data_IF_236069278217
#
_entry.id   IF_236069278217
#
_cell.length_a   1.000
_cell.length_b   1.000
_cell.length_c   1.000
_cell.angle_alpha   90.00
_cell.angle_beta   90.00
_cell.angle_gamma   90.00
#
_symmetry.space_group_name_H-M   'P 1'
#
loop_
_entity.id
_entity.type
_entity.pdbx_description
1 polymer ?
#
# COMPACT_ATOMS: atom_id res chain seq x y z
N UNK A 1 -4.74 4.92 9.74
CA UNK A 1 -5.52 3.98 10.84
C UNK A 1 -5.75 4.82 12.22
N UNK A 2 -6.34 4.35 13.02
CA UNK A 2 -7.35 5.17 14.11
C UNK A 2 -7.38 3.67 15.10
N UNK A 3 -6.60 4.47 16.07
CA UNK A 3 -6.73 3.44 17.27
C UNK A 3 -5.42 3.87 18.24
N UNK A 4 -5.36 3.05 19.00
CA UNK A 4 -4.18 3.26 20.16
C UNK A 4 -3.43 3.10 19.89
N UNK A 5 -2.82 2.00 19.26
CA UNK A 5 -1.37 1.61 18.58
C UNK A 5 -1.18 2.55 17.10
N UNK A 6 -1.90 3.20 16.77
CA UNK A 6 -2.00 4.16 15.53
C UNK A 6 -0.44 4.56 14.58
N UNK A 7 0.04 5.31 15.69
CA UNK A 7 1.41 5.67 15.93
C UNK A 7 2.33 4.75 15.28
N UNK A 8 2.60 3.71 16.63
CA UNK A 8 3.56 2.93 16.26
C UNK A 8 3.56 2.13 14.95
N UNK A 9 2.29 1.46 14.76
CA UNK A 9 2.26 0.46 13.57
C UNK A 9 2.25 1.54 12.20
N UNK A 10 1.67 2.69 12.20
CA UNK A 10 2.33 3.10 10.67
C UNK A 10 3.67 3.85 10.68
N UNK A 11 4.37 3.26 11.67
CA UNK A 11 5.71 4.22 11.46
C UNK A 11 6.65 2.99 10.60
N UNK A 12 5.83 1.89 11.14
CA UNK A 12 7.20 0.30 10.73
C UNK A 12 6.10 0.31 9.00
N UNK A 13 4.63 0.57 8.69
CA UNK A 13 3.89 0.20 7.27
C UNK A 13 5.07 1.42 6.44
N UNK A 14 4.75 2.82 7.11
CA UNK A 14 6.02 4.06 6.40
C UNK A 14 7.46 3.54 5.61
N UNK A 15 8.35 2.56 6.56
CA UNK A 15 9.44 2.19 5.94
C UNK A 15 9.25 1.03 4.56
N UNK A 16 8.10 0.34 4.86
CA UNK A 16 7.89 -0.60 3.83
C UNK A 16 7.08 0.02 2.67
N UNK A 17 6.84 1.29 2.68
CA UNK A 17 6.64 2.06 1.77
C UNK A 17 7.68 2.72 1.01
N UNK A 18 8.44 3.42 1.80
CA UNK A 18 9.74 3.89 1.12
C UNK A 18 10.29 3.30 0.53
N UNK A 19 10.39 1.63 1.41
CA UNK A 19 11.30 0.71 0.22
C UNK A 19 10.34 -0.04 -0.59
N UNK A 20 9.16 0.56 -1.21
CA UNK A 20 8.95 0.43 -2.45
C UNK A 20 8.03 -1.47 -2.15
N UNK A 21 7.49 -1.50 -1.47
CA UNK A 21 6.64 -2.58 -1.38
C UNK A 21 5.53 -2.82 -1.83
N UNK A 22 5.18 -3.39 -2.39
CA UNK A 22 3.28 -3.50 -2.92
C UNK A 22 2.66 -4.20 -2.03
N UNK A 23 1.00 -4.49 -2.37
CA UNK A 23 0.10 -5.21 -2.23
C UNK A 23 0.44 -6.16 -1.76
N UNK A 24 0.70 -7.09 -3.05
CA UNK A 24 1.48 -8.27 -3.06
C UNK A 24 2.19 -8.89 -2.16
N UNK A 25 3.27 -7.79 -1.34
CA UNK A 25 3.96 -8.67 -0.67
C UNK A 25 3.26 -8.56 0.88
N UNK A 26 2.28 -7.40 1.01
CA UNK A 26 1.44 -7.71 1.94
C UNK A 26 0.73 -8.54 2.55
N UNK A 27 -0.02 -9.42 1.60
CA UNK A 27 -0.87 -10.39 0.98
C UNK A 27 0.22 -11.40 0.99
N UNK A 28 1.51 -11.83 0.86
CA UNK A 28 2.59 -12.93 0.94
C UNK A 28 2.65 -12.76 2.34
N UNK A 29 2.31 -11.62 3.31
CA UNK A 29 3.35 -11.80 5.03
C UNK A 29 2.34 -12.66 5.39
N UNK A 30 2.66 -12.99 6.51
CA UNK A 30 2.00 -13.68 7.70
C UNK A 30 1.47 -12.97 8.85
N UNK A 31 0.33 -12.61 9.10
CA UNK A 31 -0.15 -11.58 9.97
C UNK A 31 0.37 -12.35 11.97
N UNK A 32 0.56 -11.70 12.47
CA UNK A 32 1.16 -11.84 14.55
C UNK A 32 -0.49 -11.81 14.94
N UNK A 33 -0.90 -12.71 15.34
CA UNK A 33 -2.07 -12.96 15.58
C UNK A 33 -2.15 -13.16 17.49
N UNK A 34 -2.76 -12.44 17.91
CA UNK A 34 -4.06 -11.16 17.77
C UNK A 34 -3.33 -9.74 17.60
N UNK A 35 -3.20 -8.80 16.77
CA UNK A 35 -2.49 -7.85 16.73
C UNK A 35 -3.90 -6.58 15.76
N UNK A 36 -3.89 -5.71 16.30
CA UNK A 36 -4.39 -4.66 15.38
C UNK A 36 -4.02 -4.59 13.92
N UNK A 37 -2.93 -4.51 14.10
CA UNK A 37 -1.74 -4.68 12.55
C UNK A 37 -1.90 -5.72 11.94
N UNK A 38 -2.65 -7.43 12.23
CA UNK A 38 -2.51 -8.07 11.42
C UNK A 38 -3.61 -7.74 10.22
N UNK A 39 -4.20 -6.72 10.48
CA UNK A 39 -5.28 -6.28 9.60
C UNK A 39 -4.98 -5.85 8.35
N UNK A 40 -3.64 -5.46 7.86
CA UNK A 40 -3.04 -4.80 6.98
C UNK A 40 -2.75 -5.68 6.32
N UNK A 41 -2.19 -6.91 6.51
CA UNK A 41 -2.17 -8.40 5.86
C UNK A 41 -2.97 -9.15 5.16
N UNK A 42 -4.66 -9.11 5.78
CA UNK A 42 -5.29 -9.41 5.59
C UNK A 42 -6.63 -8.95 4.58
N UNK A 43 -6.07 -7.61 4.21
CA UNK A 43 -7.29 -6.77 3.23
C UNK A 43 -6.74 -7.31 1.49
N UNK A 44 -7.32 -8.55 1.50
CA UNK A 44 -7.17 -8.87 -0.46
C UNK A 44 -8.00 -8.38 -1.42
N UNK A 45 -9.27 -8.06 -1.07
CA UNK A 45 -10.11 -7.21 -1.62
C UNK A 45 -10.62 -5.72 -2.09
N UNK A 46 -10.41 -4.75 -3.30
CA UNK A 46 -10.56 -3.44 -3.18
C UNK A 46 -11.87 -3.51 -2.66
N UNK A 47 -12.64 -1.86 -1.73
CA UNK A 47 -13.74 -1.71 -1.59
C UNK A 47 -14.36 -0.91 -2.86
N UNK A 48 -13.29 -0.22 -3.43
CA UNK A 48 -13.64 0.86 -4.91
C UNK A 48 -12.24 0.58 -5.56
N UNK A 49 -12.94 0.92 -6.80
CA UNK A 49 -12.08 1.68 -7.92
C UNK A 49 -11.90 3.11 -8.14
N UNK A 50 -10.82 3.34 -8.31
CA UNK A 50 -11.28 5.18 -9.25
C UNK A 50 -10.34 4.67 -10.31
N UNK A 51 -11.25 5.30 -11.40
CA UNK A 51 -11.22 5.64 -12.86
C UNK A 51 -9.44 6.65 -12.20
N UNK A 52 -8.55 6.88 -13.36
CA UNK A 52 -7.81 7.46 -13.73
C UNK A 52 -8.29 8.31 -14.10
N UNK A 53 -8.03 10.04 -14.02
CA UNK A 53 -8.17 10.85 -14.64
C UNK A 53 -7.48 10.72 -16.11
N UNK A 54 -7.81 10.87 -17.18
CA UNK A 54 -6.99 11.19 -18.41
C UNK A 54 -5.23 12.22 -18.48
N UNK A 55 -5.71 12.88 -17.37
CA UNK A 55 -3.97 13.77 -17.01
C UNK A 55 -2.99 12.65 -16.59
N UNK A 56 -3.50 11.62 -15.54
CA UNK A 56 -2.45 10.85 -14.83
C UNK A 56 -2.45 9.93 -15.76
N UNK A 57 -3.04 9.40 -16.83
CA UNK A 57 -2.45 8.52 -18.01
C UNK A 57 -1.36 8.90 -18.75
N UNK A 58 -1.19 10.75 -18.71
CA UNK A 58 -0.35 10.81 -19.81
C UNK A 58 1.14 10.92 -19.25
N UNK A 59 1.29 11.67 -17.44
CA UNK A 59 2.78 11.25 -16.71
C UNK A 59 3.08 10.29 -16.44
N UNK A 60 1.93 8.76 -16.21
CA UNK A 60 2.61 7.70 -16.23
C UNK A 60 3.41 7.36 -17.62
N UNK A 61 2.87 7.47 -19.00
CA UNK A 61 3.43 7.37 -20.35
C UNK A 61 4.97 8.53 -20.39
N UNK A 62 4.69 9.38 -20.00
CA UNK A 62 5.83 10.39 -20.41
C UNK A 62 7.13 9.45 -19.46
N UNK A 63 6.90 9.28 -18.09
CA UNK A 63 7.78 8.53 -16.90
C UNK A 63 8.31 7.35 -17.75
N UNK A 64 7.36 6.76 -18.40
CA UNK A 64 8.02 5.20 -19.16
C UNK A 64 8.31 5.25 -19.74
N UNK A 65 8.62 6.87 -20.97
CA UNK A 65 8.96 7.04 -22.63
C UNK A 65 10.91 7.46 -21.71
N UNK A 66 10.82 7.97 -20.96
CA UNK A 66 11.78 8.87 -20.33
C UNK A 66 13.49 7.77 -19.63
N UNK A 67 12.24 6.99 -19.64
CA UNK A 67 13.69 5.63 -18.93
C UNK A 67 13.32 4.54 -19.67
N UNK A 68 13.57 4.59 -21.17
CA UNK A 68 14.45 4.25 -22.30
C UNK A 68 14.95 4.30 -23.39
#
# INVERSE_FOLDING_TARGET
>A
MCGDDAPEIIQGIAIAVKAGLTKQDFDATIGIHPTSAEEFVTMRSPTRKIRKSSTDQVESKDEVVSKQ
#
